data_IF_675448940389
#
_entry.id   IF_675448940389
#
_cell.length_a   1.000
_cell.length_b   1.000
_cell.length_c   1.000
_cell.angle_alpha   90.00
_cell.angle_beta   90.00
_cell.angle_gamma   90.00
#
_symmetry.space_group_name_H-M   'P 1'
#
loop_
_entity.id
_entity.type
_entity.pdbx_description
1 polymer ?
#
# COMPACT_ATOMS: atom_id res chain seq x y z
N UNK A 1 -11.39 -44.74 38.79
CA UNK A 1 -9.91 -44.47 38.57
C UNK A 1 -9.80 -43.10 37.83
N UNK A 2 -9.06 -42.54 39.08
CA UNK A 2 -8.47 -40.87 38.90
C UNK A 2 -7.85 -40.99 37.88
N UNK A 3 -8.04 -39.86 36.47
CA UNK A 3 -7.21 -39.80 35.82
C UNK A 3 -6.73 -39.00 36.25
N UNK A 4 -5.38 -38.97 36.58
CA UNK A 4 -4.36 -38.15 36.79
C UNK A 4 -3.66 -37.41 35.50
N UNK A 5 -3.98 -36.49 35.32
CA UNK A 5 -3.21 -35.09 34.97
C UNK A 5 -2.27 -35.48 34.22
N UNK A 6 -1.79 -35.48 32.70
CA UNK A 6 -1.12 -34.83 31.48
C UNK A 6 -1.27 -33.72 31.01
N UNK A 7 -1.34 -32.52 31.93
CA UNK A 7 -1.30 -31.77 31.17
C UNK A 7 0.36 -31.36 30.71
N UNK A 8 0.16 -31.82 29.40
CA UNK A 8 1.42 -30.65 28.97
C UNK A 8 1.06 -30.15 27.32
N UNK A 9 1.11 -28.58 27.92
CA UNK A 9 1.67 -27.49 26.72
C UNK A 9 1.19 -27.41 25.60
N UNK A 10 -0.37 -27.53 25.27
CA UNK A 10 -1.04 -26.74 23.66
C UNK A 10 -0.16 -25.34 24.13
N UNK A 11 0.74 -24.64 24.01
CA UNK A 11 1.55 -23.65 23.38
C UNK A 11 0.77 -22.95 22.46
N UNK A 12 -0.44 -22.32 22.72
CA UNK A 12 -1.28 -21.32 21.29
C UNK A 12 -0.27 -20.73 21.52
N UNK A 13 0.58 -20.52 20.56
CA UNK A 13 1.04 -19.03 19.83
C UNK A 13 0.04 -18.49 19.36
N UNK A 14 -0.20 -17.62 19.85
CA UNK A 14 -1.35 -16.67 19.48
C UNK A 14 -0.18 -16.03 18.96
N UNK A 15 -0.36 -16.15 17.49
CA UNK A 15 0.41 -15.25 16.24
C UNK A 15 -0.66 -14.12 16.49
N UNK A 16 -0.16 -12.95 16.39
CA UNK A 16 -0.26 -11.55 16.21
C UNK A 16 -0.90 -11.70 14.94
N UNK A 17 -2.35 -11.80 14.72
CA UNK A 17 -2.55 -12.02 13.22
C UNK A 17 -1.88 -10.78 12.13
N UNK A 18 -0.83 -11.31 11.55
CA UNK A 18 -0.37 -10.51 10.31
C UNK A 18 -2.06 -9.41 10.16
N UNK A 19 -1.07 -8.12 10.04
CA UNK A 19 -2.09 -6.67 9.58
C UNK A 19 -2.65 -6.82 8.28
N UNK A 20 -3.74 -8.33 8.00
CA UNK A 20 -3.71 -8.21 6.33
C UNK A 20 -5.10 -7.22 6.19
N UNK A 21 -5.45 -6.45 5.44
CA UNK A 21 -6.63 -5.78 4.82
C UNK A 21 -6.89 -6.61 4.06
N UNK A 22 -8.11 -7.47 3.99
CA UNK A 22 -9.24 -7.97 3.43
C UNK A 22 -8.53 -7.58 2.00
N UNK A 23 -8.52 -8.23 0.78
CA UNK A 23 -8.15 -8.55 -0.60
C UNK A 23 -9.41 -8.94 -1.55
N UNK A 24 -9.80 -7.96 -2.15
CA UNK A 24 -11.05 -8.41 -3.62
C UNK A 24 -10.44 -9.72 -4.19
N UNK A 25 -11.21 -11.33 -4.41
CA UNK A 25 -10.99 -12.09 -5.28
C UNK A 25 -11.01 -12.03 -6.96
N UNK A 26 -11.21 -10.35 -6.89
CA UNK A 26 -11.20 -10.49 -8.42
C UNK A 26 -9.80 -10.92 -9.11
N UNK A 27 -9.91 -11.55 -10.52
CA UNK A 27 -8.95 -11.68 -11.52
C UNK A 27 -8.62 -10.36 -11.77
N UNK A 28 -7.02 -10.19 -11.72
CA UNK A 28 -6.49 -9.27 -12.23
C UNK A 28 -5.95 -8.83 -13.39
N UNK A 29 -6.73 -7.78 -14.12
CA UNK A 29 -6.10 -7.60 -15.76
C UNK A 29 -5.21 -6.66 -15.65
N UNK A 30 -3.55 -6.76 -15.18
CA UNK A 30 -2.41 -5.77 -14.96
C UNK A 30 -2.76 -5.09 -15.73
N UNK A 31 -2.64 -5.46 -17.49
CA UNK A 31 -2.93 -4.59 -19.16
C UNK A 31 -3.12 -3.45 -18.44
N UNK A 32 -4.68 -3.62 -17.85
CA UNK A 32 -5.43 -2.07 -17.62
C UNK A 32 -4.90 -1.10 -16.55
N UNK A 33 -4.19 -1.63 -15.62
CA UNK A 33 -3.32 -0.64 -14.91
C UNK A 33 -2.35 0.38 -15.48
N UNK A 34 -1.90 0.22 -16.78
CA UNK A 34 -1.35 0.98 -17.43
C UNK A 34 -1.61 2.71 -17.90
N UNK A 35 -1.07 3.30 -17.39
CA UNK A 35 -0.98 4.64 -17.86
C UNK A 35 -0.75 5.53 -16.33
N UNK A 36 -1.18 6.95 -16.35
CA UNK A 36 -1.50 7.71 -15.61
C UNK A 36 -2.45 7.52 -14.66
N UNK A 37 -1.51 8.04 -13.44
CA UNK A 37 -2.07 7.82 -12.07
C UNK A 37 -1.88 9.31 -11.16
N UNK A 38 -2.54 9.63 -10.53
CA UNK A 38 -2.37 10.89 -9.36
C UNK A 38 -2.78 10.22 -8.34
N UNK A 39 -2.07 10.47 -6.96
CA UNK A 39 -1.67 10.59 -5.58
C UNK A 39 -3.21 11.34 -5.00
N UNK A 40 -4.17 10.89 -4.69
CA UNK A 40 -5.09 11.71 -3.51
C UNK A 40 -4.89 11.19 -2.09
N UNK A 41 -4.89 10.54 -1.60
CA UNK A 41 -4.66 10.55 -0.27
C UNK A 41 -3.66 9.21 0.09
N UNK A 42 -3.06 9.35 1.43
CA UNK A 42 -2.24 8.04 1.70
C UNK A 42 -2.65 7.59 3.08
N UNK A 43 -2.21 6.36 3.69
CA UNK A 43 -2.37 5.84 4.95
C UNK A 43 -1.97 5.15 5.38
N UNK A 44 -1.17 5.44 6.50
CA UNK A 44 -0.01 4.16 7.09
C UNK A 44 -0.49 3.82 8.48
N UNK A 45 0.00 2.67 8.59
CA UNK A 45 -0.01 2.26 10.69
C UNK A 45 1.43 2.96 10.60
N UNK A 46 2.50 3.40 10.19
CA UNK A 46 3.54 3.88 10.97
C UNK A 46 3.96 5.28 10.00
N UNK A 47 3.43 6.38 11.07
CA UNK A 47 3.76 7.60 10.67
C UNK A 47 5.04 8.15 9.91
N UNK A 48 5.88 7.62 10.29
CA UNK A 48 7.27 8.00 10.21
C UNK A 48 7.85 7.50 8.87
N UNK A 49 6.83 6.46 8.32
CA UNK A 49 6.52 6.29 6.90
C UNK A 49 6.82 7.64 5.76
N UNK A 50 5.94 8.17 6.33
CA UNK A 50 5.42 9.44 5.02
C UNK A 50 4.92 10.77 5.41
N UNK A 51 5.08 11.05 7.31
CA UNK A 51 4.58 11.86 7.76
C UNK A 51 5.35 13.79 7.14
N UNK A 52 6.54 13.40 6.62
CA UNK A 52 7.49 14.04 6.60
C UNK A 52 7.77 14.58 5.06
N UNK A 53 8.21 15.75 4.20
CA UNK A 53 7.97 15.52 2.83
C UNK A 53 9.22 14.82 2.47
N UNK A 54 10.02 14.39 3.49
CA UNK A 54 11.65 13.69 3.32
C UNK A 54 11.40 12.31 3.65
N UNK A 55 10.14 11.69 4.66
CA UNK A 55 10.17 10.23 4.92
C UNK A 55 10.19 9.27 3.58
N UNK A 56 10.77 8.09 3.84
CA UNK A 56 11.15 7.26 3.41
C UNK A 56 9.73 6.71 1.67
N UNK A 57 8.52 6.87 2.14
CA UNK A 57 7.57 6.54 1.38
C UNK A 57 6.55 7.25 1.03
N UNK A 58 7.09 8.51 1.49
CA UNK A 58 6.46 10.05 0.95
C UNK A 58 6.51 10.32 -0.80
N UNK A 59 5.63 9.28 -1.39
CA UNK A 59 6.09 9.06 -2.91
C UNK A 59 4.91 9.50 -3.66
N UNK A 60 4.64 10.33 -4.73
CA UNK A 60 3.35 10.06 -5.47
C UNK A 60 3.90 8.97 -6.32
N UNK A 61 2.77 7.87 -6.59
CA UNK A 61 2.63 7.24 -7.98
C UNK A 61 2.01 7.98 -9.15
N UNK A 62 2.96 7.91 -10.24
CA UNK A 62 2.51 8.82 -11.63
C UNK A 62 1.98 8.31 -12.51
N UNK A 63 2.75 6.70 -12.72
CA UNK A 63 2.36 5.54 -13.45
C UNK A 63 2.44 4.18 -12.93
N UNK A 64 1.63 3.44 -13.86
CA UNK A 64 2.53 1.93 -13.02
C UNK A 64 2.27 1.07 -15.01
N UNK A 65 3.27 0.73 -14.95
CA UNK A 65 3.87 0.07 -16.30
C UNK A 65 3.83 -1.21 -16.44
N UNK A 66 2.79 -2.17 -16.41
CA UNK A 66 3.17 -3.56 -16.50
C UNK A 66 4.19 -4.11 -17.60
N UNK A 67 4.76 -5.38 -17.54
CA UNK A 67 5.49 -5.97 -18.21
C UNK A 67 4.90 -6.86 -19.33
N UNK A 68 5.80 -7.64 -19.86
CA UNK A 68 5.16 -8.51 -20.81
C UNK A 68 5.44 -10.24 -19.85
N UNK A 69 6.48 -10.17 -18.76
CA UNK A 69 6.63 -11.11 -17.61
C UNK A 69 5.62 -11.07 -16.65
N UNK A 70 4.86 -10.26 -16.73
CA UNK A 70 3.81 -10.17 -15.46
C UNK A 70 4.24 -9.44 -14.43
N UNK A 71 5.24 -8.55 -14.37
CA UNK A 71 6.03 -7.66 -13.51
C UNK A 71 5.22 -6.52 -13.32
N UNK A 72 5.84 -5.22 -12.49
CA UNK A 72 5.22 -4.38 -12.43
C UNK A 72 6.29 -3.19 -12.38
N UNK A 73 6.50 -2.31 -13.19
CA UNK A 73 7.39 -0.96 -13.21
C UNK A 73 6.18 0.27 -12.40
N UNK A 74 6.37 0.71 -11.17
CA UNK A 74 6.16 1.92 -10.23
C UNK A 74 6.55 2.55 -10.71
N UNK A 75 5.94 4.10 -11.49
CA UNK A 75 6.82 5.36 -11.52
C UNK A 75 6.39 6.04 -10.58
N UNK A 76 7.13 6.87 -9.30
CA UNK A 76 7.16 7.54 -8.52
C UNK A 76 8.24 8.43 -8.55
N UNK A 77 7.46 9.97 -8.19
CA UNK A 77 7.92 10.99 -7.80
C UNK A 77 8.28 11.38 -5.85
N UNK A 78 9.26 11.77 -5.31
CA UNK A 78 9.69 12.12 -4.42
C UNK A 78 10.56 13.50 -4.01
N UNK A 79 10.36 14.16 -2.79
CA UNK A 79 10.87 14.67 -2.98
C UNK A 79 12.61 14.68 -2.14
N UNK A 80 13.51 14.85 -3.17
CA UNK A 80 15.07 14.50 -3.25
C UNK A 80 15.71 15.74 -3.38
N UNK A 81 16.73 16.21 -2.62
CA UNK A 81 17.96 17.41 -2.52
C UNK A 81 17.12 18.66 -3.13
N UNK A 82 15.87 19.23 -2.73
CA UNK A 82 14.86 20.28 -2.94
C UNK A 82 14.31 20.34 -4.40
N UNK A 83 14.41 19.45 -4.66
CA UNK A 83 13.78 19.03 -6.09
C UNK A 83 12.77 17.35 -5.97
N UNK A 84 12.11 17.61 -7.10
CA UNK A 84 11.28 16.67 -7.04
C UNK A 84 11.92 15.35 -8.50
N UNK A 85 12.40 14.14 -7.74
CA UNK A 85 13.07 13.18 -8.39
C UNK A 85 12.08 12.04 -8.65
N UNK A 86 11.99 11.77 -10.04
CA UNK A 86 11.59 10.69 -10.36
C UNK A 86 12.46 9.59 -10.42
N UNK A 87 11.73 7.95 -10.31
CA UNK A 87 12.56 7.22 -9.42
C UNK A 87 11.19 5.61 -10.23
N UNK A 88 11.75 4.91 -10.52
CA UNK A 88 11.13 4.00 -11.42
C UNK A 88 11.61 2.26 -10.66
N UNK A 89 10.64 1.72 -9.92
CA UNK A 89 10.59 0.58 -8.99
C UNK A 89 9.84 -0.88 -9.58
N UNK A 90 10.70 -2.17 -9.48
CA UNK A 90 10.07 -3.14 -10.49
C UNK A 90 10.10 -3.60 -9.56
N UNK A 91 8.49 -4.13 -9.72
CA UNK A 91 7.93 -5.31 -8.95
C UNK A 91 8.37 -6.44 -9.48
N UNK A 92 8.46 -7.61 -9.06
CA UNK A 92 8.82 -8.39 -9.74
C UNK A 92 7.43 -9.18 -9.15
N UNK A 93 6.91 -10.63 -10.14
CA UNK A 93 5.51 -11.26 -9.84
C UNK A 93 5.59 -12.06 -8.95
N UNK A 94 4.68 -12.29 -8.21
CA UNK A 94 4.76 -13.55 -7.07
C UNK A 94 3.98 -14.76 -7.60
N UNK A 95 3.56 -15.70 -6.83
CA UNK A 95 2.57 -16.61 -6.72
C UNK A 95 0.86 -15.97 -6.52
N UNK A 96 0.80 -14.75 -6.06
CA UNK A 96 -0.54 -13.83 -5.45
C UNK A 96 -0.14 -12.58 -6.57
N UNK A 97 -1.23 -12.39 -7.79
CA UNK A 97 -1.81 -11.79 -8.72
C UNK A 97 -1.60 -10.23 -8.02
N UNK A 98 -1.82 -9.94 -7.16
CA UNK A 98 -2.17 -8.70 -6.67
C UNK A 98 -0.54 -8.15 -5.68
N UNK A 99 0.43 -9.17 -5.53
CA UNK A 99 1.38 -8.88 -4.83
C UNK A 99 2.70 -8.93 -5.32
N UNK A 100 3.49 -8.13 -5.27
CA UNK A 100 4.89 -7.92 -6.23
C UNK A 100 5.90 -7.81 -4.83
N UNK A 101 7.23 -8.18 -5.36
CA UNK A 101 8.70 -8.27 -4.63
C UNK A 101 9.02 -6.76 -5.11
N UNK A 102 9.22 -6.06 -4.05
CA UNK A 102 10.27 -4.85 -4.49
C UNK A 102 11.59 -4.58 -3.84
N UNK A 103 12.05 -3.73 -4.32
CA UNK A 103 13.22 -3.07 -3.40
C UNK A 103 13.20 -1.94 -3.47
N UNK A 104 13.05 -0.90 -2.43
CA UNK A 104 12.57 0.50 -2.15
C UNK A 104 12.36 0.95 -0.77
N UNK A 105 13.39 1.72 -0.38
CA UNK A 105 13.66 2.36 0.85
C UNK A 105 13.57 1.17 1.73
N UNK A 106 12.50 1.16 2.94
CA UNK A 106 12.28 0.14 3.73
C UNK A 106 11.08 -0.69 3.11
N UNK A 107 10.10 -1.02 2.05
CA UNK A 107 9.92 -1.71 1.51
C UNK A 107 9.78 -2.56 0.74
N UNK A 108 9.40 -4.01 0.77
CA UNK A 108 10.14 -4.74 0.42
C UNK A 108 9.00 -5.69 -0.88
N UNK A 109 7.35 -4.97 -0.36
CA UNK A 109 6.37 -5.91 -1.20
C UNK A 109 5.54 -4.69 -1.79
N UNK A 110 4.87 -4.61 -2.52
CA UNK A 110 3.85 -3.59 -3.14
C UNK A 110 2.44 -4.61 -3.70
N UNK A 111 1.73 -4.16 -3.05
CA UNK A 111 0.54 -5.04 -3.10
C UNK A 111 -0.82 -4.49 -3.99
N UNK A 112 -1.32 -4.43 -4.49
CA UNK A 112 -2.83 -3.78 -5.16
C UNK A 112 -3.96 -4.49 -4.06
N UNK A 113 -4.47 -3.29 -3.59
CA UNK A 113 -5.32 -3.76 -2.32
C UNK A 113 -6.86 -3.38 -3.26
N UNK A 114 -7.18 -2.93 -4.00
CA UNK A 114 -8.60 -2.70 -4.87
C UNK A 114 -8.20 -1.75 -5.97
N UNK A 115 -9.00 -1.60 -6.94
CA UNK A 115 -9.07 -1.27 -8.30
C UNK A 115 -10.30 -0.95 -9.06
N UNK A 116 -11.16 -0.52 -10.14
CA UNK A 116 -11.83 -0.48 -11.34
C UNK A 116 -11.45 -0.48 -12.18
N UNK A 117 -9.46 0.21 -12.30
CA UNK A 117 -9.10 0.32 -13.11
C UNK A 117 -9.22 1.63 -14.15
N UNK A 118 -10.40 2.41 -13.80
CA UNK A 118 -11.17 3.38 -14.74
C UNK A 118 -11.27 4.73 -13.41
N UNK A 119 -10.88 4.39 -12.46
CA UNK A 119 -11.25 5.61 -11.79
C UNK A 119 -10.60 5.72 -10.81
N UNK A 120 -10.05 4.99 -9.97
CA UNK A 120 -9.23 4.42 -8.52
C UNK A 120 -8.84 3.44 -8.77
N UNK A 121 -7.43 3.21 -8.06
CA UNK A 121 -6.80 2.36 -7.42
C UNK A 121 -5.80 2.50 -5.86
N UNK A 122 -6.03 1.40 -5.09
CA UNK A 122 -5.68 1.35 -3.84
C UNK A 122 -3.99 0.63 -4.40
N UNK A 123 -3.24 1.03 -3.90
CA UNK A 123 -1.50 0.31 -3.56
C UNK A 123 -0.90 0.61 -2.45
N UNK A 124 -0.89 -0.79 -2.11
CA UNK A 124 0.05 -0.36 -0.66
C UNK A 124 1.72 -0.28 -0.55
N UNK A 125 2.63 -0.19 -0.02
CA UNK A 125 4.35 -0.40 0.34
C UNK A 125 4.32 -0.89 1.25
N UNK A 126 4.83 -2.17 1.49
CA UNK A 126 5.17 -2.66 2.93
C UNK A 126 6.36 -3.39 3.07
N UNK A 127 6.39 -2.79 4.64
CA UNK A 127 8.14 -3.80 4.69
C UNK A 127 7.47 -5.18 5.33
N UNK A 128 7.85 -6.18 4.82
CA UNK A 128 7.02 -7.80 5.40
C UNK A 128 7.93 -8.22 6.07
N UNK A 129 8.99 -7.61 6.19
CA UNK A 129 10.05 -8.52 7.06
C UNK A 129 10.03 -8.23 8.48
N UNK A 130 9.61 -7.05 8.79
CA UNK A 130 9.37 -6.70 10.55
C UNK A 130 8.07 -7.66 10.73
N UNK A 131 7.88 -7.95 12.51
CA UNK A 131 6.65 -8.62 12.83
C UNK A 131 5.55 -7.55 13.13
N UNK A 132 5.59 -6.04 12.90
CA UNK A 132 4.48 -5.06 13.25
C UNK A 132 4.36 -5.16 11.65
N UNK A 133 4.77 -5.36 10.52
CA UNK A 133 4.11 -5.21 9.68
C UNK A 133 3.91 -3.32 8.84
N UNK A 134 5.15 -2.36 8.81
CA UNK A 134 4.61 -1.20 8.62
C UNK A 134 4.32 -0.82 7.39
N UNK A 135 3.32 -0.71 7.06
CA UNK A 135 2.77 -0.30 5.48
C UNK A 135 2.00 1.51 5.33
N UNK A 136 2.28 1.34 4.12
CA UNK A 136 1.56 2.95 3.49
C UNK A 136 0.94 2.69 2.23
N UNK A 137 -0.37 2.45 2.31
CA UNK A 137 -1.20 2.46 0.84
C UNK A 137 -1.59 4.21 0.58
N UNK A 138 -1.67 4.42 -0.84
CA UNK A 138 -2.13 5.40 -1.64
C UNK A 138 -3.75 5.26 -2.12
N UNK A 139 -4.55 5.91 -2.45
CA UNK A 139 -5.50 5.85 -3.05
C UNK A 139 -5.11 7.12 -4.73
N UNK A 140 -4.77 5.86 -5.51
CA UNK A 140 -4.57 6.47 -6.28
C UNK A 140 -6.13 7.01 -7.86
N UNK A 141 -6.13 8.03 -8.17
CA UNK A 141 -7.22 8.55 -9.04
C UNK A 141 -6.78 8.75 -10.60
N UNK A 142 -7.12 8.49 -11.70
CA UNK A 142 -7.13 8.48 -13.36
C UNK A 142 -7.32 10.06 -13.49
N UNK A 143 -8.02 10.96 -12.27
CA UNK A 143 -8.15 12.48 -12.52
C UNK A 143 -8.15 12.87 -11.64
N UNK A 144 -7.66 14.36 -11.12
CA UNK A 144 -7.83 15.23 -10.40
C UNK A 144 -9.74 15.14 -9.82
N UNK A 145 -10.25 14.82 -9.78
CA UNK A 145 -11.58 15.46 -9.34
C UNK A 145 -11.90 14.49 -7.59
N UNK A 146 -12.97 15.01 -7.15
CA UNK A 146 -13.36 14.27 -5.77
C UNK A 146 -14.46 13.47 -5.94
N UNK A 147 -13.77 12.13 -5.36
CA UNK A 147 -14.99 11.00 -5.20
C UNK A 147 -15.00 10.72 -3.77
N UNK A 148 -16.03 11.16 -3.58
CA UNK A 148 -16.25 10.73 -1.39
C UNK A 148 -16.49 9.34 -1.45
N UNK A 149 -17.22 8.69 -2.11
CA UNK A 149 -17.49 7.40 -2.25
C UNK A 149 -16.26 6.70 -2.46
N UNK A 150 -15.42 6.99 -3.20
CA UNK A 150 -14.15 5.97 -3.15
C UNK A 150 -13.05 6.49 -2.08
N UNK A 151 -13.19 7.70 -1.56
CA UNK A 151 -12.50 8.18 -0.59
C UNK A 151 -12.58 7.79 0.82
N UNK A 152 -14.05 7.26 0.86
CA UNK A 152 -14.77 6.63 1.91
C UNK A 152 -14.49 4.90 1.52
N UNK A 153 -14.76 4.41 0.75
CA UNK A 153 -13.69 3.21 0.55
C UNK A 153 -12.71 3.19 0.68
N UNK A 154 -11.31 3.79 0.46
CA UNK A 154 -10.27 4.17 0.84
C UNK A 154 -10.14 3.62 2.56
N UNK A 155 -10.67 4.60 2.95
CA UNK A 155 -10.84 4.54 4.37
C UNK A 155 -11.37 3.63 5.44
N UNK A 156 -12.73 2.81 4.68
CA UNK A 156 -12.52 1.76 4.97
C UNK A 156 -12.19 0.46 5.24
N UNK A 157 -10.79 0.17 4.27
CA UNK A 157 -9.79 -1.17 4.37
C UNK A 157 -9.23 -1.19 5.44
N UNK A 158 -9.31 0.67 6.14
CA UNK A 158 -8.04 0.41 7.32
C UNK A 158 -9.27 0.39 8.58
N UNK A 159 -10.05 -0.18 8.30
CA UNK A 159 -11.39 0.49 9.80
C UNK A 159 -11.08 -0.78 10.46
N UNK A 160 -10.33 -2.02 9.92
CA UNK A 160 -10.36 -3.27 10.90
C UNK A 160 -8.93 -2.25 11.67
N UNK A 161 -8.31 -1.74 11.22
CA UNK A 161 -7.14 -1.24 12.35
C UNK A 161 -8.03 0.45 13.14
N UNK A 162 -7.64 -0.37 14.86
CA UNK A 162 -8.21 0.55 15.59
C UNK A 162 -7.57 2.40 15.18
N UNK A 163 -8.36 3.07 15.13
CA UNK A 163 -7.81 4.68 14.58
C UNK A 163 -6.78 5.51 14.82
N UNK A 164 -6.15 4.99 16.00
CA UNK A 164 -5.23 5.05 16.56
C UNK A 164 -3.45 4.62 15.96
N UNK A 165 -3.81 3.55 15.13
CA UNK A 165 -2.96 2.77 14.85
C UNK A 165 -2.38 3.52 13.65
N UNK A 166 -3.27 4.56 13.09
CA UNK A 166 -3.20 4.69 10.91
C UNK A 166 -3.37 6.07 11.54
N UNK A 167 -2.77 6.52 10.49
CA UNK A 167 -2.72 8.16 10.08
C UNK A 167 -3.13 8.73 8.42
N UNK A 168 -4.29 9.00 8.24
CA UNK A 168 -4.43 9.58 6.90
C UNK A 168 -4.01 10.89 6.73
N UNK A 169 -3.31 10.71 5.18
CA UNK A 169 -3.59 12.34 4.47
C UNK A 169 -4.06 12.43 3.51
N UNK A 170 -5.20 13.54 3.52
CA UNK A 170 -5.21 13.79 2.25
C UNK A 170 -4.81 14.95 1.67
N UNK A 171 -3.98 14.92 0.31
CA UNK A 171 -3.39 15.25 -0.38
C UNK A 171 -3.91 16.82 -0.72
N UNK A 172 -5.15 16.67 -0.94
CA UNK A 172 -6.03 18.28 -1.27
C UNK A 172 -5.84 19.16 -0.53
N UNK A 173 -5.67 18.81 0.82
CA UNK A 173 -6.20 19.80 1.96
C UNK A 173 -4.64 20.28 1.93
N UNK A 174 -3.81 20.28 1.31
CA UNK A 174 -2.50 20.85 1.31
C UNK A 174 -1.82 21.11 -0.34
N UNK A 175 -0.68 21.66 -0.26
CA UNK A 175 -0.47 22.11 -1.43
C UNK A 175 1.26 20.93 -0.78
N UNK A 176 1.44 19.97 -2.12
CA UNK A 176 2.19 19.04 -1.96
C UNK A 176 3.31 19.29 -3.19
N UNK A 177 4.36 19.17 -2.57
CA UNK A 177 5.74 19.09 -3.54
C UNK A 177 5.59 17.95 -4.53
N UNK A 178 5.99 17.79 -5.67
CA UNK A 178 5.84 16.54 -6.95
C UNK A 178 4.78 16.11 -6.65
N UNK A 179 3.07 16.46 -6.67
CA UNK A 179 2.22 16.45 -7.22
C UNK A 179 2.14 17.01 -8.13
N UNK A 180 1.69 15.77 -9.13
CA UNK A 180 2.06 16.29 -10.76
C UNK A 180 0.24 15.35 -11.29
#
# INVERSE_FOLDING_TARGET
MLCLLLTLGVALVCGVPAMDIPQTKQDLELPKLAGTWHSMAMATNNISLMATLKAPLRVHITSLLPTPEDNLEIVLHRWENNSCVEKKVLGEKTENPKKFKINYTVANEATLLDTDYDNFLFLCLQDTTTPIQSMMCQYLARVLVEDDEIMQGFIRAFRPLPRHLWYLLDLKQMEEPCRF
#
